data_IF_011057946891
#
_entry.id   IF_011057946891
#
_cell.length_a   1.000
_cell.length_b   1.000
_cell.length_c   1.000
_cell.angle_alpha   90.00
_cell.angle_beta   90.00
_cell.angle_gamma   90.00
#
_symmetry.space_group_name_H-M   'P 1'
#
loop_
_entity.id
_entity.type
_entity.pdbx_description
1 polymer ?
#
# COMPACT_ATOMS: atom_id res chain seq x y z
N UNK A 1 -7.12 15.28 21.99
CA UNK A 1 -6.42 13.76 22.21
C UNK A 1 -5.22 14.07 21.72
N UNK A 2 -4.16 13.88 22.59
CA UNK A 2 -2.82 13.65 21.73
C UNK A 2 -2.48 12.75 20.91
N UNK A 3 -2.24 12.56 19.39
CA UNK A 3 -1.18 11.91 19.11
C UNK A 3 0.35 11.77 19.36
N UNK A 4 0.76 11.38 20.70
CA UNK A 4 2.14 11.43 20.89
C UNK A 4 2.83 10.48 19.80
N UNK A 5 3.66 10.79 19.15
CA UNK A 5 4.74 9.72 18.23
C UNK A 5 6.07 10.30 18.22
N UNK A 6 6.64 9.58 19.39
CA UNK A 6 8.08 9.42 20.05
C UNK A 6 8.97 9.35 18.44
N UNK A 7 10.12 10.66 18.98
CA UNK A 7 11.00 10.75 17.88
C UNK A 7 11.87 9.29 17.96
N UNK A 8 12.23 9.16 16.66
CA UNK A 8 13.64 8.31 16.29
C UNK A 8 14.38 9.17 15.58
N UNK A 9 15.36 10.24 16.21
CA UNK A 9 16.43 10.73 15.99
C UNK A 9 17.46 9.01 16.24
N UNK A 10 18.17 8.55 15.49
CA UNK A 10 19.40 8.25 15.52
C UNK A 10 19.84 7.30 13.76
N UNK A 11 20.53 8.13 12.98
CA UNK A 11 21.03 7.79 11.67
C UNK A 11 21.71 6.83 11.77
N UNK A 12 22.10 5.68 11.94
CA UNK A 12 23.38 4.89 11.36
C UNK A 12 22.59 3.61 10.27
N UNK A 13 23.56 3.83 8.97
CA UNK A 13 23.84 3.02 8.18
C UNK A 13 22.27 2.76 7.27
N UNK A 14 22.88 2.11 5.97
CA UNK A 14 22.01 1.47 4.79
C UNK A 14 21.20 0.23 5.48
N UNK A 15 20.65 -0.44 6.47
CA UNK A 15 19.69 -1.45 6.74
C UNK A 15 19.12 -2.06 5.16
N UNK A 16 18.59 -3.00 4.90
CA UNK A 16 18.26 -3.46 3.84
C UNK A 16 16.38 -3.57 4.96
N UNK A 17 15.80 -2.90 4.60
CA UNK A 17 14.29 -2.27 4.73
C UNK A 17 13.30 -3.08 3.93
N UNK A 18 12.49 -4.34 4.27
CA UNK A 18 11.32 -4.71 3.97
C UNK A 18 10.41 -4.49 3.73
N UNK A 19 9.60 -3.75 2.56
CA UNK A 19 8.33 -3.26 2.94
C UNK A 19 7.33 -4.11 2.03
N UNK A 20 6.32 -4.84 3.07
CA UNK A 20 5.45 -5.25 2.57
C UNK A 20 4.02 -4.49 2.57
N UNK A 21 2.65 -4.76 1.49
CA UNK A 21 1.49 -5.05 1.75
C UNK A 21 0.29 -6.70 1.61
N UNK A 22 -0.22 -6.74 2.23
CA UNK A 22 -0.68 -7.71 2.18
C UNK A 22 -2.43 -7.27 1.83
N UNK A 23 -2.92 -7.55 0.74
CA UNK A 23 -3.93 -7.32 0.74
C UNK A 23 -5.23 -8.50 0.77
N UNK A 24 -6.26 -8.28 1.72
CA UNK A 24 -7.49 -9.45 2.12
C UNK A 24 -8.79 -8.48 1.28
N UNK A 25 -8.74 -9.31 0.08
CA UNK A 25 -10.19 -9.38 -0.76
C UNK A 25 -11.49 -10.00 0.18
N UNK A 26 -12.25 -9.71 -0.32
CA UNK A 26 -13.54 -10.26 0.13
C UNK A 26 -14.04 -10.86 -0.62
N UNK A 27 -15.29 -11.59 -1.03
CA UNK A 27 -16.40 -12.55 -1.75
C UNK A 27 -16.39 -11.18 -3.27
N UNK A 28 -15.93 -11.77 -4.09
CA UNK A 28 -16.05 -10.96 -5.54
C UNK A 28 -16.72 -12.41 -6.87
N UNK A 29 -17.65 -11.47 -7.02
CA UNK A 29 -18.29 -11.99 -8.11
C UNK A 29 -18.42 -12.03 -9.09
N UNK A 30 -18.74 -13.08 -10.30
CA UNK A 30 -18.29 -12.75 -11.78
C UNK A 30 -19.03 -11.30 -12.38
N UNK A 31 -19.92 -10.84 -12.03
CA UNK A 31 -20.70 -9.67 -12.36
C UNK A 31 -19.83 -8.60 -11.76
N UNK A 32 -19.04 -8.74 -11.07
CA UNK A 32 -17.79 -7.92 -10.14
C UNK A 32 -16.40 -7.64 -10.88
N UNK A 33 -15.79 -9.03 -11.30
CA UNK A 33 -15.43 -8.57 -12.43
C UNK A 33 -15.68 -8.04 -13.72
N UNK A 34 -16.69 -8.45 -14.02
CA UNK A 34 -17.36 -7.25 -15.58
C UNK A 34 -16.98 -6.48 -15.23
N UNK A 35 -17.79 -5.78 -14.19
CA UNK A 35 -17.71 -4.19 -13.78
C UNK A 35 -16.42 -3.60 -13.50
N UNK A 36 -15.38 -4.20 -13.45
CA UNK A 36 -13.83 -4.05 -12.90
C UNK A 36 -13.02 -3.66 -14.16
N UNK A 37 -13.83 -4.27 -15.23
CA UNK A 37 -12.72 -4.32 -16.64
C UNK A 37 -11.92 -3.07 -17.26
N UNK A 38 -11.81 -1.99 -16.58
CA UNK A 38 -10.74 -0.74 -16.75
C UNK A 38 -9.61 -1.15 -16.11
N UNK A 39 -9.08 -2.04 -15.35
CA UNK A 39 -8.44 -2.54 -15.14
C UNK A 39 -7.07 -3.66 -15.84
N UNK A 40 -7.64 -3.46 -16.95
CA UNK A 40 -7.05 -4.34 -17.98
C UNK A 40 -5.81 -3.11 -19.17
N UNK A 41 -4.55 -3.89 -17.70
CA UNK A 41 -3.18 -2.94 -18.12
C UNK A 41 -1.94 -2.73 -17.10
N UNK A 42 -2.57 -2.77 -15.69
CA UNK A 42 -2.21 -2.72 -14.68
C UNK A 42 -2.22 -4.04 -13.67
N UNK A 43 -0.93 -4.58 -13.01
CA UNK A 43 -0.46 -5.40 -12.38
C UNK A 43 -1.42 -6.50 -11.43
N UNK A 44 -2.07 -7.21 -11.66
CA UNK A 44 -3.30 -8.01 -10.72
C UNK A 44 -4.69 -7.72 -11.23
N UNK A 45 -4.76 -6.96 -12.67
CA UNK A 45 -5.83 -6.38 -13.09
C UNK A 45 -6.77 -5.86 -11.97
N UNK A 46 -6.15 -5.10 -11.30
CA UNK A 46 -6.44 -4.18 -10.00
C UNK A 46 -6.16 -2.86 -9.38
N UNK A 47 -6.62 -2.11 -9.77
CA UNK A 47 -6.32 -0.80 -8.94
C UNK A 47 -7.17 -0.19 -7.08
N UNK A 48 -6.49 0.22 -6.65
CA UNK A 48 -6.89 0.37 -4.85
C UNK A 48 -7.52 1.80 -5.31
N UNK A 49 -7.59 2.31 -6.04
CA UNK A 49 -8.02 3.59 -6.47
C UNK A 49 -9.10 3.56 -7.05
N UNK A 50 -9.35 2.77 -7.54
CA UNK A 50 -10.42 2.37 -8.75
C UNK A 50 -11.26 1.55 -8.26
N UNK A 51 -11.74 0.90 -9.43
CA UNK A 51 -13.19 -0.16 -8.58
C UNK A 51 -12.65 -1.56 -8.14
N UNK A 52 -11.46 -1.62 -8.07
CA UNK A 52 -10.69 -2.50 -7.49
C UNK A 52 -10.70 -2.33 -5.92
N UNK A 53 -10.77 -1.55 -5.36
CA UNK A 53 -10.68 -1.28 -3.95
C UNK A 53 -12.05 -1.15 -3.21
N UNK A 54 -13.15 -0.98 -3.90
CA UNK A 54 -14.08 -1.72 -2.80
C UNK A 54 -14.50 -3.28 -2.56
N UNK A 55 -13.49 -3.76 -3.30
CA UNK A 55 -13.36 -5.53 -2.91
C UNK A 55 -12.64 -5.99 -1.60
N UNK A 56 -12.00 -4.30 -1.43
CA UNK A 56 -10.94 -5.23 -0.35
C UNK A 56 -11.57 -4.72 0.75
N UNK A 57 -11.29 -6.28 2.11
CA UNK A 57 -11.96 -5.78 3.24
C UNK A 57 -11.02 -5.49 4.24
N UNK A 58 -9.33 -5.96 3.76
CA UNK A 58 -8.54 -5.40 4.94
C UNK A 58 -7.25 -5.08 4.01
N UNK A 59 -6.52 -4.20 3.97
CA UNK A 59 -5.00 -4.06 4.14
C UNK A 59 -4.18 -4.16 4.99
N UNK A 60 -3.01 -4.72 5.09
CA UNK A 60 -1.97 -5.11 6.47
C UNK A 60 -0.97 -4.45 5.96
N UNK A 61 0.27 -3.89 6.42
CA UNK A 61 1.59 -3.36 5.62
C UNK A 61 1.49 -1.84 5.25
N UNK A 62 2.23 -1.59 4.26
CA UNK A 62 2.11 -0.33 3.40
C UNK A 62 1.19 0.06 2.22
N UNK A 63 0.08 0.76 2.96
CA UNK A 63 -0.72 0.88 1.65
C UNK A 63 -0.53 1.96 0.93
N UNK A 64 0.58 2.44 0.67
CA UNK A 64 0.90 3.71 -0.57
C UNK A 64 1.97 2.63 -1.25
N UNK A 65 2.54 1.50 -0.83
CA UNK A 65 3.36 0.33 -1.62
C UNK A 65 2.40 0.10 -2.74
N UNK A 66 1.32 -0.46 -2.40
CA UNK A 66 0.38 -1.11 -3.04
C UNK A 66 0.31 -0.01 -4.34
N UNK A 67 -0.12 1.20 -4.12
CA UNK A 67 0.04 2.37 -5.34
C UNK A 67 1.54 2.65 -6.27
N UNK A 68 2.56 1.96 -5.57
CA UNK A 68 3.68 1.72 -6.28
C UNK A 68 4.72 2.33 -5.58
N UNK A 69 4.67 2.80 -3.96
CA UNK A 69 5.69 3.90 -3.48
C UNK A 69 5.34 3.67 -2.05
N UNK A 70 6.19 3.20 -1.11
CA UNK A 70 5.94 2.84 -0.04
C UNK A 70 6.37 4.36 0.86
N UNK A 71 5.21 5.41 0.83
CA UNK A 71 5.59 7.01 2.07
C UNK A 71 6.62 6.85 2.67
N UNK A 72 6.30 5.24 3.87
CA UNK A 72 7.03 5.83 5.04
C UNK A 72 8.88 5.09 4.61
N UNK A 73 9.01 4.30 3.32
CA UNK A 73 10.72 3.76 3.32
C UNK A 73 11.40 5.62 3.13
N UNK A 74 10.08 6.16 2.00
CA UNK A 74 10.98 7.80 1.12
C UNK A 74 11.26 8.47 1.84
N UNK A 75 10.07 8.45 3.35
CA UNK A 75 10.18 9.50 4.41
C UNK A 75 11.89 9.32 5.49
N UNK A 76 11.92 8.00 5.39
CA UNK A 76 13.08 7.47 6.16
C UNK A 76 14.50 8.39 5.26
N UNK A 77 14.57 7.45 3.89
CA UNK A 77 15.50 7.61 3.22
C UNK A 77 16.00 9.45 3.04
N UNK A 78 14.76 10.13 3.01
CA UNK A 78 15.20 12.01 2.49
C UNK A 78 15.51 12.44 3.91
N UNK A 79 15.21 12.00 4.81
CA UNK A 79 15.71 12.66 6.55
C UNK A 79 16.96 11.75 6.39
N UNK A 80 17.64 10.96 6.14
CA UNK A 80 19.09 9.91 6.33
C UNK A 80 19.90 10.98 5.36
N UNK A 81 19.34 11.63 4.05
CA UNK A 81 20.36 12.42 2.96
C UNK A 81 20.13 13.62 3.11
#
# INVERSE_FOLDING_TARGET
ESVQRKGACDAEGFAAVDVAAQLIFGRVTEMDCRAASVALGVAGAFTLDGLGGWFIDRIEGDPSNVIGLSLTLVRGMVRQA
#
